data_IF_301955625628
#
_entry.id   IF_301955625628
#
_cell.length_a   1.000
_cell.length_b   1.000
_cell.length_c   1.000
_cell.angle_alpha   90.00
_cell.angle_beta   90.00
_cell.angle_gamma   90.00
#
_symmetry.space_group_name_H-M   'P 1'
#
loop_
_entity.id
_entity.type
_entity.pdbx_description
1 polymer ?
#
# COMPACT_ATOMS: atom_id res chain seq x y z
N UNK A 1 28.41 -47.18 15.68
CA UNK A 1 27.31 -46.28 15.58
C UNK A 1 27.54 -45.16 15.22
N UNK A 2 27.69 -44.15 14.44
CA UNK A 2 27.15 -42.84 13.93
C UNK A 2 25.85 -42.44 13.58
N UNK A 3 25.44 -41.58 15.19
CA UNK A 3 24.81 -40.66 15.21
C UNK A 3 24.62 -40.05 14.18
N UNK A 4 23.27 -39.99 13.13
CA UNK A 4 23.55 -39.52 11.83
C UNK A 4 22.43 -37.98 12.38
N UNK A 5 22.60 -36.93 13.09
CA UNK A 5 21.70 -35.95 13.32
C UNK A 5 21.78 -35.29 11.68
N UNK A 6 19.96 -35.89 11.38
CA UNK A 6 19.42 -35.14 10.33
C UNK A 6 19.84 -33.85 10.27
N UNK A 7 19.90 -33.33 9.75
CA UNK A 7 20.06 -31.87 8.98
C UNK A 7 18.32 -31.61 9.12
N UNK A 8 17.95 -31.16 10.62
CA UNK A 8 16.31 -30.39 10.55
C UNK A 8 17.06 -29.13 9.76
N UNK A 9 15.99 -28.93 8.77
CA UNK A 9 15.55 -28.23 7.63
C UNK A 9 15.69 -26.91 8.57
N UNK A 10 16.14 -25.77 8.71
CA UNK A 10 16.18 -24.72 9.86
C UNK A 10 15.36 -23.70 8.69
N UNK A 11 13.89 -23.63 8.94
CA UNK A 11 12.90 -22.78 7.81
C UNK A 11 13.33 -21.43 7.95
N UNK A 12 14.02 -20.72 9.32
CA UNK A 12 14.43 -19.55 9.43
C UNK A 12 15.43 -19.11 8.37
N UNK A 13 16.53 -20.06 8.37
CA UNK A 13 17.41 -19.83 7.02
C UNK A 13 16.50 -19.75 5.86
N UNK A 14 16.12 -20.27 5.65
CA UNK A 14 15.15 -20.59 4.17
C UNK A 14 14.68 -19.28 4.23
N UNK A 15 14.06 -18.70 5.15
CA UNK A 15 13.35 -17.24 4.89
C UNK A 15 13.93 -16.18 4.88
N UNK A 16 15.45 -15.93 5.68
CA UNK A 16 16.52 -15.15 5.66
C UNK A 16 17.01 -15.47 3.72
N UNK A 17 17.41 -16.07 3.46
CA UNK A 17 17.56 -16.64 2.52
C UNK A 17 17.04 -15.73 1.32
N UNK A 18 15.43 -16.04 1.64
CA UNK A 18 14.25 -15.79 0.48
C UNK A 18 14.23 -13.96 0.93
N UNK A 19 14.25 -13.57 1.99
CA UNK A 19 14.00 -11.52 1.81
C UNK A 19 15.68 -11.06 1.22
N UNK A 20 16.69 -11.52 1.32
CA UNK A 20 18.06 -11.48 0.96
C UNK A 20 17.96 -11.54 -0.76
N UNK A 21 17.07 -12.20 -1.08
CA UNK A 21 17.15 -12.58 -2.75
C UNK A 21 15.90 -11.63 -2.85
N UNK A 22 14.69 -11.70 -2.27
CA UNK A 22 13.49 -10.27 -2.71
C UNK A 22 14.40 -9.08 -3.26
N UNK A 23 15.26 -8.38 -1.81
CA UNK A 23 16.03 -7.23 -1.70
C UNK A 23 16.81 -7.25 -2.60
N UNK A 24 17.58 -8.15 -3.13
CA UNK A 24 18.32 -8.16 -4.25
C UNK A 24 18.24 -8.11 -5.13
N UNK A 25 16.90 -8.57 -5.95
CA UNK A 25 16.07 -8.56 -7.29
C UNK A 25 15.29 -7.19 -7.26
N UNK A 26 14.63 -6.85 -6.59
CA UNK A 26 14.17 -5.53 -6.16
C UNK A 26 15.12 -3.91 -6.24
N UNK A 27 16.77 -4.34 -5.51
CA UNK A 27 17.86 -3.06 -6.32
C UNK A 27 17.90 -3.46 -7.78
N UNK A 28 17.99 -5.17 -8.32
CA UNK A 28 18.47 -4.85 -9.78
C UNK A 28 17.49 -4.58 -10.76
N UNK A 29 16.35 -4.62 -10.04
CA UNK A 29 15.00 -4.24 -11.28
C UNK A 29 14.91 -2.91 -11.07
N UNK A 30 15.04 -2.31 -9.80
CA UNK A 30 15.06 -0.33 -9.73
C UNK A 30 16.18 0.19 -10.87
N UNK A 31 17.82 -0.79 -10.34
CA UNK A 31 18.68 0.08 -11.24
C UNK A 31 18.80 -0.30 -12.55
N UNK A 32 18.12 -1.24 -13.16
CA UNK A 32 18.07 -1.93 -14.47
C UNK A 32 17.08 -0.83 -15.08
N UNK A 33 15.59 -0.16 -14.38
CA UNK A 33 14.65 0.84 -14.90
C UNK A 33 15.74 2.01 -14.61
N UNK A 34 16.27 2.26 -14.06
CA UNK A 34 17.05 3.34 -14.03
C UNK A 34 18.28 3.56 -14.86
N UNK A 35 19.08 2.84 -15.17
CA UNK A 35 19.55 2.55 -16.68
C UNK A 35 19.39 2.55 -17.58
N UNK A 36 18.33 1.75 -18.03
CA UNK A 36 17.21 1.71 -19.38
C UNK A 36 16.73 3.12 -19.87
N UNK A 37 16.20 3.62 -18.78
CA UNK A 37 15.75 4.71 -19.10
C UNK A 37 16.94 5.63 -19.19
N UNK A 38 17.63 6.22 -18.39
CA UNK A 38 18.95 7.04 -19.12
C UNK A 38 19.99 6.81 -20.52
N UNK A 39 19.79 5.20 -20.89
CA UNK A 39 20.20 4.95 -21.97
C UNK A 39 19.01 5.30 -22.94
N UNK A 40 18.21 4.88 -23.00
CA UNK A 40 17.21 5.53 -23.81
C UNK A 40 16.91 7.06 -23.63
N UNK A 41 17.00 8.07 -23.06
CA UNK A 41 16.93 8.70 -23.39
C UNK A 41 18.29 9.83 -23.77
N UNK A 42 19.85 9.21 -23.46
CA UNK A 42 20.68 9.48 -24.11
C UNK A 42 20.63 9.13 -25.78
N UNK A 43 20.13 7.98 -25.71
CA UNK A 43 19.88 7.75 -27.41
C UNK A 43 18.93 8.64 -27.84
N UNK A 44 17.71 9.20 -27.58
CA UNK A 44 16.83 10.27 -28.12
C UNK A 44 17.77 11.49 -28.25
N UNK A 45 18.56 11.88 -27.38
CA UNK A 45 19.40 12.96 -27.08
C UNK A 45 20.55 12.91 -28.27
N UNK A 46 21.23 12.01 -28.48
CA UNK A 46 22.02 12.22 -29.65
C UNK A 46 21.55 11.88 -31.02
N UNK A 47 20.49 10.86 -31.32
CA UNK A 47 19.37 11.10 -32.34
C UNK A 47 19.15 12.58 -32.90
N UNK A 48 18.77 13.11 -31.81
CA UNK A 48 18.03 14.43 -32.56
C UNK A 48 19.46 15.42 -32.10
N UNK A 49 20.74 15.39 -32.43
CA UNK A 49 21.78 15.89 -32.54
C UNK A 49 22.03 15.34 -34.79
N UNK A 50 21.92 13.83 -34.35
CA UNK A 50 22.76 13.49 -36.15
C UNK A 50 21.59 14.03 -36.67
N UNK A 51 20.23 14.17 -36.39
CA UNK A 51 19.14 14.72 -37.42
C UNK A 51 19.61 15.75 -37.76
N UNK A 52 20.14 17.03 -36.55
CA UNK A 52 20.55 18.22 -37.25
C UNK A 52 21.48 18.77 -38.42
N UNK A 53 22.59 17.58 -37.54
CA UNK A 53 23.69 17.79 -38.41
C UNK A 53 23.10 16.96 -40.02
N UNK A 54 22.34 15.65 -40.25
CA UNK A 54 22.16 15.59 -41.55
C UNK A 54 20.77 16.10 -42.43
N UNK A 55 19.94 16.95 -41.23
CA UNK A 55 19.25 18.62 -41.86
C UNK A 55 19.99 19.54 -42.29
N UNK A 56 21.04 19.90 -41.80
CA UNK A 56 22.25 20.87 -42.06
C UNK A 56 22.69 20.52 -43.40
N UNK A 57 23.46 19.17 -43.62
CA UNK A 57 24.08 18.70 -44.83
C UNK A 57 23.07 18.65 -45.59
N UNK A 58 21.68 17.89 -45.62
CA UNK A 58 20.42 18.04 -46.52
C UNK A 58 20.49 19.24 -47.46
N UNK A 59 20.31 20.56 -46.56
CA UNK A 59 20.22 22.18 -46.95
C UNK A 59 21.40 22.35 -47.89
N UNK A 60 22.58 22.30 -47.41
CA UNK A 60 24.03 22.94 -48.09
C UNK A 60 23.58 22.01 -49.26
N UNK A 61 23.46 20.65 -49.27
CA UNK A 61 23.44 20.04 -50.68
C UNK A 61 22.22 20.40 -51.51
N UNK A 62 20.90 20.39 -51.22
CA UNK A 62 19.36 20.80 -51.56
C UNK A 62 20.02 22.32 -52.00
N UNK A 63 21.23 23.18 -52.33
CA UNK A 63 21.40 24.57 -52.97
C UNK A 63 22.25 24.23 -54.08
N UNK A 64 22.84 23.07 -54.40
CA UNK A 64 23.83 22.94 -55.24
C UNK A 64 23.20 21.78 -56.52
N UNK A 65 21.28 21.41 -55.96
CA UNK A 65 20.85 20.60 -56.71
C UNK A 65 20.25 21.51 -57.83
N UNK A 66 19.84 21.40 -59.44
CA UNK A 66 19.41 22.11 -60.05
C UNK A 66 17.82 22.05 -60.20
N UNK A 67 17.46 20.46 -60.13
CA UNK A 67 16.34 20.16 -59.87
C UNK A 67 15.47 19.83 -58.28
N UNK A 68 14.21 20.25 -58.05
CA UNK A 68 13.00 20.01 -57.92
C UNK A 68 13.10 18.96 -56.78
N UNK A 69 13.34 17.61 -57.68
CA UNK A 69 13.21 16.30 -57.26
C UNK A 69 14.43 15.62 -56.47
N UNK A 70 15.57 16.29 -56.91
CA UNK A 70 16.93 15.83 -56.47
C UNK A 70 16.36 16.94 -54.97
N UNK A 71 16.43 17.51 -54.55
CA UNK A 71 16.31 18.40 -53.91
C UNK A 71 15.14 17.87 -52.60
N UNK A 72 14.26 17.19 -53.30
CA UNK A 72 13.02 16.50 -52.23
C UNK A 72 13.58 15.19 -52.18
N UNK A 73 14.44 14.73 -52.67
CA UNK A 73 14.93 13.10 -52.36
C UNK A 73 15.85 13.47 -51.08
N UNK A 74 16.61 14.67 -50.98
CA UNK A 74 17.69 15.01 -50.18
C UNK A 74 17.21 14.96 -48.58
N UNK A 75 15.78 15.73 -48.57
CA UNK A 75 15.19 15.81 -47.81
C UNK A 75 14.43 14.85 -47.12
N UNK A 76 13.75 13.83 -47.90
CA UNK A 76 13.48 12.21 -47.76
C UNK A 76 14.40 11.19 -47.01
N UNK A 77 14.98 11.24 -47.67
CA UNK A 77 16.43 10.68 -46.85
C UNK A 77 16.54 10.88 -45.36
N UNK A 78 16.65 12.08 -45.26
CA UNK A 78 16.73 12.58 -43.57
C UNK A 78 15.80 12.31 -42.70
N UNK A 79 14.42 12.44 -43.10
CA UNK A 79 13.31 11.86 -42.93
C UNK A 79 12.98 10.30 -42.58
N UNK A 80 13.47 9.79 -43.74
CA UNK A 80 13.54 8.40 -43.45
C UNK A 80 14.14 7.40 -42.25
N UNK A 81 15.68 8.51 -41.79
CA UNK A 81 16.19 7.86 -40.73
C UNK A 81 15.91 8.26 -39.92
N UNK A 82 14.99 9.41 -39.63
CA UNK A 82 14.21 9.66 -38.36
C UNK A 82 13.36 9.07 -38.27
N UNK A 83 12.21 8.32 -39.18
CA UNK A 83 11.00 7.20 -38.99
C UNK A 83 11.76 5.83 -38.44
N UNK A 84 13.14 5.46 -38.88
CA UNK A 84 14.20 4.61 -38.80
C UNK A 84 14.44 4.52 -37.13
N UNK A 85 15.29 5.66 -36.82
CA UNK A 85 15.52 5.77 -35.46
C UNK A 85 14.37 5.78 -34.31
N UNK A 86 13.38 6.27 -34.57
CA UNK A 86 12.26 6.59 -34.16
C UNK A 86 11.14 4.65 -33.31
N UNK A 87 11.52 3.89 -34.77
CA UNK A 87 11.01 2.70 -34.64
C UNK A 87 12.01 1.94 -33.99
N UNK A 88 13.51 1.99 -34.00
CA UNK A 88 14.61 1.31 -33.26
C UNK A 88 14.26 1.88 -31.57
N UNK A 89 13.87 2.71 -31.49
CA UNK A 89 13.57 3.36 -29.96
C UNK A 89 12.05 2.79 -29.29
N UNK A 90 11.27 2.98 -30.21
CA UNK A 90 10.31 2.11 -29.96
C UNK A 90 10.30 1.08 -29.23
N UNK A 91 11.18 -0.04 -30.69
CA UNK A 91 11.50 -1.81 -30.51
C UNK A 91 12.15 -1.79 -28.93
N UNK A 92 13.18 -1.13 -28.52
CA UNK A 92 14.27 -0.95 -27.54
C UNK A 92 13.21 -0.50 -26.43
N UNK A 93 12.28 0.43 -26.31
CA UNK A 93 11.51 0.78 -25.18
C UNK A 93 10.76 -0.60 -24.79
N UNK A 94 10.26 -1.43 -26.21
CA UNK A 94 9.58 -2.62 -25.78
C UNK A 94 9.86 -3.73 -25.01
N UNK A 95 11.59 -3.71 -25.83
CA UNK A 95 12.05 -4.83 -25.04
C UNK A 95 12.38 -4.71 -23.67
N UNK A 96 12.61 -3.60 -23.61
CA UNK A 96 13.37 -3.57 -22.02
C UNK A 96 11.77 -3.28 -20.82
N UNK A 97 11.14 -3.08 -21.28
CA UNK A 97 9.86 -3.37 -20.58
C UNK A 97 9.42 -4.27 -20.47
N UNK A 98 8.83 -5.25 -21.08
CA UNK A 98 9.01 -6.62 -21.29
C UNK A 98 10.54 -7.76 -20.41
N UNK A 99 11.49 -7.05 -20.24
CA UNK A 99 12.62 -8.17 -19.84
C UNK A 99 12.47 -7.22 -17.94
N UNK A 100 11.80 -5.91 -17.98
CA UNK A 100 11.71 -5.43 -16.71
C UNK A 100 10.38 -6.59 -16.03
N UNK A 101 9.06 -6.47 -16.68
CA UNK A 101 7.83 -7.69 -16.31
C UNK A 101 8.65 -9.04 -15.83
N UNK A 102 9.05 -9.64 -16.74
CA UNK A 102 9.57 -11.10 -16.12
C UNK A 102 10.31 -10.87 -14.97
N UNK A 103 10.97 -9.82 -14.95
CA UNK A 103 11.37 -10.17 -13.62
C UNK A 103 10.65 -9.46 -12.18
N UNK A 104 10.08 -8.34 -12.37
CA UNK A 104 8.50 -8.45 -11.81
C UNK A 104 7.62 -9.68 -11.23
N UNK A 105 7.12 -10.39 -12.50
CA UNK A 105 6.69 -11.66 -11.98
C UNK A 105 7.45 -12.80 -11.22
N UNK A 106 8.48 -12.53 -11.47
CA UNK A 106 9.70 -13.39 -10.31
C UNK A 106 9.87 -12.79 -9.45
N UNK A 107 9.98 -11.55 -9.15
CA UNK A 107 10.21 -11.38 -7.64
C UNK A 107 8.46 -11.24 -7.34
N UNK A 108 7.13 -10.95 -7.73
CA UNK A 108 5.89 -11.55 -7.09
C UNK A 108 5.89 -12.96 -6.68
N UNK A 109 6.29 -13.87 -7.98
CA UNK A 109 6.65 -15.37 -7.27
C UNK A 109 7.37 -15.65 -5.88
N UNK A 110 8.17 -14.63 -5.81
CA UNK A 110 9.19 -15.45 -4.51
C UNK A 110 8.35 -14.52 -3.28
N UNK A 111 8.01 -13.41 -3.32
CA UNK A 111 6.95 -12.99 -2.46
C UNK A 111 5.86 -13.94 -1.83
N UNK A 112 5.20 -14.29 -3.22
CA UNK A 112 3.95 -15.26 -2.36
C UNK A 112 4.86 -16.48 -1.98
N UNK A 113 6.02 -16.99 -2.19
CA UNK A 113 6.81 -18.15 -1.60
C UNK A 113 7.13 -17.68 -0.28
N UNK A 114 7.43 -16.44 -0.30
CA UNK A 114 7.78 -15.80 1.31
C UNK A 114 6.36 -15.99 2.28
N UNK A 115 5.32 -14.98 1.86
CA UNK A 115 4.37 -15.42 2.45
C UNK A 115 3.87 -16.73 2.70
N UNK A 116 3.73 -17.79 2.00
CA UNK A 116 3.42 -19.33 2.03
C UNK A 116 4.56 -19.71 3.39
N UNK A 117 5.87 -19.56 2.96
CA UNK A 117 6.45 -19.29 4.48
C UNK A 117 6.29 -18.71 5.93
N UNK A 118 5.73 -17.81 5.76
CA UNK A 118 5.13 -17.03 6.71
C UNK A 118 3.95 -17.76 7.32
N UNK A 119 3.19 -18.08 6.61
CA UNK A 119 1.92 -19.01 6.97
C UNK A 119 2.10 -20.28 7.38
N UNK A 120 3.18 -21.04 7.30
CA UNK A 120 3.52 -22.16 7.80
C UNK A 120 3.42 -22.07 9.75
N UNK A 121 2.55 -22.40 10.28
CA UNK A 121 2.58 -22.29 11.82
C UNK A 121 3.70 -22.66 12.76
N UNK A 122 4.77 -23.47 12.05
CA UNK A 122 6.10 -23.76 12.57
C UNK A 122 6.95 -22.35 12.59
N UNK A 123 7.08 -21.17 10.96
CA UNK A 123 8.13 -20.73 11.43
C UNK A 123 7.44 -19.43 11.97
N UNK A 124 6.09 -19.16 12.60
CA UNK A 124 5.65 -18.22 13.45
C UNK A 124 5.59 -18.90 15.04
N UNK A 125 5.68 -20.45 15.00
CA UNK A 125 6.16 -20.69 16.29
C UNK A 125 7.61 -20.34 16.79
N UNK A 126 8.14 -20.52 15.90
CA UNK A 126 9.67 -19.99 16.34
C UNK A 126 10.30 -19.00 16.06
N UNK A 127 9.48 -17.80 15.45
CA UNK A 127 9.43 -16.73 15.85
C UNK A 127 9.30 -15.98 17.11
N UNK A 128 8.37 -16.56 17.14
CA UNK A 128 7.79 -16.01 19.23
C UNK A 128 8.42 -16.86 20.16
N UNK A 129 9.11 -17.91 19.72
CA UNK A 129 10.03 -18.52 20.63
C UNK A 129 11.57 -17.93 20.37
N UNK A 130 12.33 -16.99 19.33
CA UNK A 130 13.04 -16.32 19.43
C UNK A 130 13.04 -14.69 20.08
N UNK A 131 11.79 -14.37 19.97
CA UNK A 131 10.86 -13.20 20.32
C UNK A 131 11.18 -13.60 21.55
N UNK A 132 10.87 -14.86 22.54
CA UNK A 132 10.26 -14.77 23.82
C UNK A 132 11.65 -14.54 24.61
N UNK A 133 12.93 -15.21 23.86
CA UNK A 133 14.31 -15.18 23.84
C UNK A 133 14.67 -13.92 23.99
N UNK A 134 14.99 -13.25 22.93
CA UNK A 134 15.18 -11.94 22.74
C UNK A 134 14.99 -11.11 24.53
N UNK A 135 13.82 -11.25 24.68
CA UNK A 135 12.72 -10.10 25.55
C UNK A 135 13.22 -10.58 27.03
N UNK A 136 13.50 -11.96 27.31
CA UNK A 136 14.41 -12.43 28.11
C UNK A 136 16.10 -12.17 28.53
N UNK A 137 16.52 -11.78 27.19
CA UNK A 137 17.92 -11.28 27.34
C UNK A 137 17.98 -9.88 27.78
N UNK A 138 17.06 -9.51 26.87
CA UNK A 138 16.50 -7.39 27.08
C UNK A 138 16.82 -7.34 28.64
N UNK A 139 15.51 -7.94 29.52
CA UNK A 139 15.42 -7.87 30.59
C UNK A 139 16.34 -8.15 31.87
N UNK A 140 17.61 -9.37 31.22
CA UNK A 140 18.42 -9.64 32.30
C UNK A 140 19.45 -8.65 31.94
N UNK A 141 20.09 -8.23 30.63
CA UNK A 141 20.48 -6.41 30.81
C UNK A 141 19.86 -5.36 31.11
N UNK A 142 18.82 -5.25 31.25
CA UNK A 142 18.30 -4.16 32.09
C UNK A 142 18.51 -4.29 33.90
N UNK A 143 18.66 -5.65 33.84
CA UNK A 143 18.89 -5.99 35.05
C UNK A 143 19.69 -5.90 36.11
N UNK A 144 21.28 -6.54 34.87
CA UNK A 144 22.81 -5.95 34.90
C UNK A 144 22.61 -4.40 35.06
N UNK A 145 22.42 -3.68 34.73
CA UNK A 145 22.57 -2.08 34.89
C UNK A 145 21.46 -1.44 36.04
N UNK A 146 20.35 -2.43 36.24
CA UNK A 146 20.35 -1.24 37.91
C UNK A 146 20.83 -1.69 38.69
N UNK A 147 21.81 -3.52 38.76
CA UNK A 147 22.59 -3.97 40.16
C UNK A 147 23.79 -3.31 40.07
N UNK A 148 24.46 -2.66 38.74
CA UNK A 148 25.78 -1.43 38.94
C UNK A 148 25.46 -0.44 38.95
N UNK A 149 24.14 -0.06 39.29
CA UNK A 149 23.90 1.30 39.52
C UNK A 149 23.68 1.34 41.11
N UNK A 150 23.05 0.62 41.92
CA UNK A 150 22.79 0.22 43.15
C UNK A 150 24.24 -0.40 44.03
N UNK A 151 25.58 -0.70 42.92
CA UNK A 151 26.57 -1.01 43.61
C UNK A 151 27.36 0.24 43.50
N UNK A 152 27.41 1.73 42.86
CA UNK A 152 27.33 2.55 43.37
C UNK A 152 26.95 3.44 44.36
N UNK A 153 26.97 3.20 45.79
CA UNK A 153 27.03 3.42 46.74
C UNK A 153 28.37 4.72 47.30
N UNK A 154 28.14 5.72 47.58
CA UNK A 154 29.87 6.14 48.28
C UNK A 154 30.25 5.51 49.17
N UNK A 155 31.25 5.00 49.60
CA UNK A 155 32.09 4.87 50.49
C UNK A 155 32.07 6.64 51.35
N UNK A 156 31.32 6.19 52.26
CA UNK A 156 31.73 7.60 53.39
C UNK A 156 33.34 7.78 53.75
N UNK A 157 33.57 8.68 53.41
CA UNK A 157 35.26 8.97 54.79
C UNK A 157 34.77 8.92 56.21
N UNK A 158 35.72 8.19 57.28
CA UNK A 158 35.59 8.61 58.30
C UNK A 158 36.30 9.68 59.12
N UNK A 159 35.01 10.19 60.11
CA UNK A 159 35.43 11.18 60.50
C UNK A 159 35.76 10.82 62.07
N UNK A 160 36.22 11.43 63.04
CA UNK A 160 37.21 11.00 64.71
C UNK A 160 35.98 11.25 65.19
N UNK A 161 36.00 10.76 66.84
CA UNK A 161 34.98 11.19 68.01
C UNK A 161 35.51 12.34 68.58
N UNK A 162 34.20 12.69 69.42
CA UNK A 162 34.70 12.88 71.12
C UNK A 162 32.99 13.85 70.78
N UNK A 163 32.82 13.96 72.17
CA UNK A 163 31.59 13.07 73.23
C UNK A 163 30.72 13.80 73.65
N UNK A 164 29.72 12.94 73.82
CA UNK A 164 28.64 13.29 74.73
C UNK A 164 27.55 14.43 75.35
N UNK A 165 26.51 14.55 75.45
CA UNK A 165 25.65 14.50 76.07
C UNK A 165 24.21 14.67 76.28
N UNK A 166 23.09 14.38 76.94
CA UNK A 166 22.00 13.78 76.74
C UNK A 166 20.56 14.64 77.24
N UNK A 167 19.71 14.23 76.51
CA UNK A 167 18.47 14.48 77.02
C UNK A 167 16.90 14.29 76.33
N UNK A 168 16.32 13.11 76.49
CA UNK A 168 14.89 13.00 76.51
C UNK A 168 13.94 13.02 75.41
N UNK A 169 12.93 12.68 75.64
CA UNK A 169 11.94 11.93 74.27
C UNK A 169 10.47 12.77 73.85
N UNK A 170 10.08 11.85 72.77
CA UNK A 170 8.33 11.79 72.69
C UNK A 170 8.47 11.26 70.94
N UNK A 171 8.02 9.57 71.15
CA UNK A 171 6.75 9.08 70.10
C UNK A 171 5.93 9.60 69.31
N UNK A 172 4.75 9.23 68.38
CA UNK A 172 4.62 9.17 67.52
C UNK A 172 3.42 9.43 66.56
N UNK A 173 3.32 9.28 65.34
CA UNK A 173 2.35 9.40 64.66
C UNK A 173 1.99 9.16 63.61
N UNK A 174 1.10 8.19 63.00
CA UNK A 174 0.49 7.63 61.52
C UNK A 174 -0.19 8.75 61.04
N UNK A 175 -0.44 8.47 59.62
CA UNK A 175 -1.89 8.50 58.45
C UNK A 175 -1.41 8.08 57.19
N UNK A 176 -1.86 7.35 56.85
CA UNK A 176 -2.76 7.12 56.13
C UNK A 176 -3.51 7.85 55.11
N UNK A 177 -4.01 7.61 53.65
CA UNK A 177 -4.69 8.16 52.89
C UNK A 177 -3.94 7.36 51.61
N UNK A 178 -4.71 6.56 51.22
CA UNK A 178 -4.42 6.06 50.07
C UNK A 178 -6.01 4.87 49.58
N UNK A 179 -6.34 5.99 49.36
CA UNK A 179 -7.93 5.31 48.10
C UNK A 179 -8.97 6.49 48.23
N UNK A 180 -8.50 7.29 46.53
CA UNK A 180 -9.55 7.58 46.22
C UNK A 180 -9.22 8.37 44.67
N UNK A 181 -8.35 8.49 44.38
CA UNK A 181 -7.63 8.84 42.62
C UNK A 181 -7.66 7.89 41.59
N UNK A 182 -8.30 6.52 41.64
CA UNK A 182 -8.30 5.69 40.30
C UNK A 182 -9.90 6.10 39.63
N UNK A 183 -10.58 6.61 40.10
CA UNK A 183 -11.64 6.48 39.10
C UNK A 183 -11.92 7.90 38.48
N UNK A 184 -11.24 8.73 38.97
CA UNK A 184 -11.65 10.56 38.38
C UNK A 184 -10.62 9.97 37.20
N UNK A 185 -9.64 9.22 36.76
CA UNK A 185 -8.58 9.60 35.68
C UNK A 185 -9.05 8.60 34.83
N UNK A 186 -9.46 7.94 34.94
CA UNK A 186 -10.84 7.01 33.72
C UNK A 186 -11.52 7.71 32.83
N UNK A 187 -12.25 8.57 33.15
CA UNK A 187 -13.53 9.39 33.00
C UNK A 187 -12.66 10.28 31.86
N UNK A 188 -11.63 11.43 33.04
CA UNK A 188 -11.18 12.18 32.07
C UNK A 188 -10.17 11.97 30.64
N UNK A 189 -9.68 10.48 30.72
CA UNK A 189 -8.72 10.12 29.29
C UNK A 189 -10.07 10.09 28.50
N UNK A 190 -11.01 9.16 28.39
CA UNK A 190 -11.70 8.67 27.55
C UNK A 190 -12.61 9.95 26.69
N UNK A 191 -13.00 11.59 27.68
CA UNK A 191 -13.66 12.37 27.33
C UNK A 191 -12.55 13.27 26.70
N UNK A 192 -11.90 13.17 26.77
CA UNK A 192 -10.18 13.83 26.29
C UNK A 192 -9.89 13.50 24.62
N UNK A 193 -10.11 11.83 24.45
CA UNK A 193 -9.93 11.52 22.91
C UNK A 193 -11.47 12.11 22.39
N UNK A 194 -12.80 11.84 22.94
CA UNK A 194 -13.85 12.32 21.89
C UNK A 194 -13.36 13.75 21.46
N UNK A 195 -12.96 14.69 22.60
CA UNK A 195 -13.18 15.86 21.99
C UNK A 195 -11.72 16.37 21.09
N UNK A 196 -10.94 15.97 21.24
CA UNK A 196 -9.62 15.98 19.95
C UNK A 196 -10.45 15.29 18.18
N UNK A 197 -11.21 14.22 18.56
CA UNK A 197 -11.52 13.84 16.92
C UNK A 197 -12.98 14.56 17.03
N UNK A 198 -13.56 15.23 17.29
CA UNK A 198 -14.43 16.02 16.83
C UNK A 198 -14.36 17.00 16.83
N UNK A 199 -12.94 17.59 17.27
CA UNK A 199 -12.39 18.47 16.82
C UNK A 199 -11.35 18.47 15.05
N UNK A 200 -11.20 17.36 15.46
CA UNK A 200 -10.28 16.98 14.16
C UNK A 200 -11.34 16.81 12.50
N UNK A 201 -12.38 16.31 13.16
CA UNK A 201 -13.68 16.43 12.16
C UNK A 201 -14.29 17.82 11.49
N UNK A 202 -14.31 18.59 12.56
CA UNK A 202 -14.68 20.09 12.22
C UNK A 202 -13.53 20.67 11.60
N UNK A 203 -12.21 20.70 12.07
CA UNK A 203 -10.99 21.61 11.25
C UNK A 203 -11.19 20.51 9.63
N UNK A 204 -11.13 19.08 9.59
CA UNK A 204 -11.46 18.47 8.24
C UNK A 204 -12.44 19.10 7.74
N UNK A 205 -13.51 19.00 8.19
CA UNK A 205 -14.83 20.06 7.10
C UNK A 205 -14.55 21.51 6.20
N UNK A 206 -13.76 22.25 7.02
CA UNK A 206 -13.32 23.63 6.91
C UNK A 206 -12.46 23.55 5.98
N UNK A 207 -11.10 22.08 6.09
CA UNK A 207 -10.03 22.74 5.42
C UNK A 207 -10.50 21.61 4.02
N UNK A 208 -10.85 20.96 3.71
CA UNK A 208 -11.48 20.09 3.11
C UNK A 208 -12.38 21.22 1.88
N UNK A 209 -13.11 22.26 1.99
CA UNK A 209 -13.62 23.00 1.28
C UNK A 209 -13.04 24.09 0.35
N UNK A 210 -12.05 23.85 0.81
CA UNK A 210 -10.82 24.58 -0.31
C UNK A 210 -10.38 24.21 -1.58
N UNK A 211 -10.58 24.10 -2.59
CA UNK A 211 -10.04 24.02 -3.82
C UNK A 211 -8.72 23.41 -4.19
N UNK A 212 -7.43 24.57 -3.50
CA UNK A 212 -6.37 24.39 -4.04
C UNK A 212 -5.35 24.41 -2.68
N UNK A 213 -5.39 23.30 -2.07
CA UNK A 213 -4.67 23.10 -1.54
C UNK A 213 -4.10 21.64 -0.85
N UNK A 214 -3.76 20.60 -2.06
CA UNK A 214 -3.50 19.10 -2.07
C UNK A 214 -2.68 18.99 -0.22
N UNK A 215 -1.67 19.76 -0.01
CA UNK A 215 -0.71 19.26 0.94
C UNK A 215 -1.80 19.33 2.33
N UNK A 216 -2.40 19.91 2.43
CA UNK A 216 -3.30 20.38 3.16
C UNK A 216 -4.29 19.11 3.37
N UNK A 217 -4.72 18.65 2.71
CA UNK A 217 -5.95 17.52 2.22
C UNK A 217 -4.92 16.32 2.44
N UNK A 218 -3.65 16.04 1.99
CA UNK A 218 -2.93 14.94 2.61
C UNK A 218 -2.78 15.17 3.57
N UNK A 219 -2.18 15.73 4.50
CA UNK A 219 -1.98 15.75 6.31
C UNK A 219 -3.22 15.62 6.86
N UNK A 220 -4.27 15.70 6.27
CA UNK A 220 -5.45 15.60 6.72
C UNK A 220 -6.02 13.77 7.09
N UNK A 221 -5.89 13.29 5.84
CA UNK A 221 -5.88 12.48 5.27
C UNK A 221 -4.79 11.11 6.31
N UNK A 222 -3.61 11.53 6.13
CA UNK A 222 -2.58 10.84 6.74
C UNK A 222 -3.10 10.54 7.94
N UNK A 223 -3.44 11.40 8.42
CA UNK A 223 -3.58 11.52 10.09
C UNK A 223 -5.37 10.92 10.21
N UNK A 224 -6.06 10.66 9.49
CA UNK A 224 -7.35 9.85 9.30
C UNK A 224 -6.71 8.09 9.15
N UNK A 225 -6.00 8.40 8.39
CA UNK A 225 -5.75 6.50 7.97
C UNK A 225 -4.71 6.48 8.83
N UNK A 226 -4.00 6.71 10.11
CA UNK A 226 -3.23 6.55 10.73
C UNK A 226 -3.83 6.36 12.16
N UNK A 227 -5.41 6.92 12.16
CA UNK A 227 -6.17 6.59 13.02
C UNK A 227 -7.00 5.25 13.07
N UNK A 228 -7.42 5.29 11.72
CA UNK A 228 -8.17 4.30 11.26
C UNK A 228 -7.39 2.70 11.81
N UNK A 229 -6.01 2.71 11.13
CA UNK A 229 -5.11 1.93 11.80
C UNK A 229 -4.52 1.70 13.21
N UNK A 230 -5.89 2.03 14.32
CA UNK A 230 -5.87 1.54 15.57
C UNK A 230 -6.86 1.26 16.01
N UNK A 231 -7.80 0.79 14.56
CA UNK A 231 -8.95 0.27 15.15
C UNK A 231 -10.28 0.00 16.15
N UNK A 232 -9.88 1.73 16.76
CA UNK A 232 -11.43 1.87 17.42
C UNK A 232 -11.84 3.49 17.19
N UNK A 233 -11.39 4.04 15.90
CA UNK A 233 -12.14 5.11 15.35
C UNK A 233 -13.27 5.59 14.96
N UNK A 234 -14.26 4.29 14.32
CA UNK A 234 -15.32 4.08 13.92
C UNK A 234 -16.22 3.91 15.40
N UNK A 235 -16.04 3.47 16.26
CA UNK A 235 -16.94 3.29 17.39
C UNK A 235 -17.06 4.99 18.17
N UNK A 236 -16.04 5.87 18.22
CA UNK A 236 -16.37 7.22 18.39
C UNK A 236 -16.99 7.59 18.16
N UNK A 237 -17.61 7.50 16.54
CA UNK A 237 -17.75 8.26 15.87
C UNK A 237 -19.57 8.15 15.86
N UNK A 238 -20.47 9.66 15.15
CA UNK A 238 -21.50 9.35 15.60
C UNK A 238 -22.06 9.51 13.95
N UNK A 239 -22.83 8.34 13.74
CA UNK A 239 -24.13 8.64 12.14
C UNK A 239 -23.71 9.42 10.91
N UNK A 240 -24.01 10.61 11.76
CA UNK A 240 -23.94 11.79 10.67
C UNK A 240 -22.16 12.12 10.52
N UNK A 241 -21.04 12.13 11.56
CA UNK A 241 -20.10 12.36 11.44
C UNK A 241 -19.18 11.43 10.45
N UNK A 242 -19.75 10.10 10.35
CA UNK A 242 -19.17 8.74 9.83
C UNK A 242 -19.62 9.04 8.34
N UNK A 243 -21.38 9.54 8.01
CA UNK A 243 -21.65 10.03 6.72
C UNK A 243 -20.59 10.91 6.05
N UNK A 244 -20.56 12.08 6.94
CA UNK A 244 -19.52 13.20 6.54
C UNK A 244 -18.43 13.15 6.12
N UNK A 245 -17.35 12.12 6.98
CA UNK A 245 -16.30 11.63 6.37
C UNK A 245 -16.33 10.63 5.53
N UNK A 246 -17.02 9.77 5.03
CA UNK A 246 -17.13 8.98 4.01
C UNK A 246 -17.18 9.96 2.55
N UNK A 247 -18.47 10.69 3.08
CA UNK A 247 -18.81 11.58 1.35
C UNK A 247 -17.33 12.28 0.65
N UNK A 248 -16.84 12.92 2.14
CA UNK A 248 -15.62 13.49 1.67
C UNK A 248 -14.35 12.39 1.53
N UNK A 249 -13.95 11.86 1.60
CA UNK A 249 -13.39 11.03 1.26
C UNK A 249 -13.30 9.91 0.03
N UNK A 250 -14.23 10.13 -0.31
CA UNK A 250 -14.90 9.29 -1.56
C UNK A 250 -14.94 10.18 -2.84
N UNK A 251 -15.22 11.78 -2.40
CA UNK A 251 -15.12 12.79 -3.23
C UNK A 251 -13.92 12.91 -3.68
N UNK A 252 -12.62 12.69 -3.04
CA UNK A 252 -11.32 12.66 -3.32
C UNK A 252 -10.59 11.57 -4.17
N UNK A 253 -11.43 10.27 -3.19
CA UNK A 253 -11.01 8.94 -4.38
C UNK A 253 -11.64 8.66 -5.72
N UNK A 254 -12.60 9.62 -5.54
CA UNK A 254 -13.93 9.13 -7.12
C UNK A 254 -14.00 10.20 -7.39
N UNK A 255 -14.41 11.09 -7.39
CA UNK A 255 -15.11 12.55 -8.09
C UNK A 255 -14.34 13.81 -8.21
N UNK A 256 -12.79 13.99 -7.51
CA UNK A 256 -12.09 15.09 -7.76
C UNK A 256 -11.64 14.62 -8.81
N UNK A 257 -11.06 15.09 -10.28
CA UNK A 257 -10.36 15.56 -11.03
C UNK A 257 -8.79 16.14 -10.53
N UNK A 258 -9.20 16.89 -9.98
CA UNK A 258 -8.10 17.70 -9.95
C UNK A 258 -6.91 17.52 -8.71
N UNK A 259 -7.59 16.73 -7.69
CA UNK A 259 -6.68 16.34 -6.43
C UNK A 259 -5.27 15.67 -6.89
N UNK A 260 -4.40 15.98 -6.31
CA UNK A 260 -3.11 15.01 -6.68
C UNK A 260 -3.12 13.25 -6.63
N UNK A 261 -2.84 12.50 -7.22
CA UNK A 261 -2.01 10.89 -7.29
C UNK A 261 -2.49 10.65 -5.68
N UNK A 262 -1.77 11.07 -4.97
CA UNK A 262 -1.09 10.92 -3.96
C UNK A 262 -2.39 10.76 -3.07
N UNK A 263 -3.10 12.22 -2.67
CA UNK A 263 -4.71 12.26 -2.38
C UNK A 263 -5.37 10.91 -2.43
N UNK A 264 -5.50 10.87 -3.93
CA UNK A 264 -6.28 9.62 -4.48
C UNK A 264 -6.01 8.72 -4.01
N UNK A 265 -4.97 8.22 -4.15
CA UNK A 265 -4.12 7.23 -3.42
C UNK A 265 -4.86 6.62 -1.55
N UNK A 266 -4.47 7.29 -1.12
CA UNK A 266 -4.45 7.58 0.31
C UNK A 266 -6.05 7.76 0.70
N UNK A 267 -6.78 8.31 -0.18
CA UNK A 267 -8.30 8.42 0.01
C UNK A 267 -9.28 7.19 -0.22
N UNK A 268 -8.54 6.44 -1.63
CA UNK A 268 -9.53 5.22 -1.86
C UNK A 268 -8.47 3.71 -0.94
N UNK A 269 -7.40 4.06 -0.39
CA UNK A 269 -6.79 3.20 0.89
C UNK A 269 -7.73 3.19 2.73
N UNK A 270 -8.34 4.93 2.81
CA UNK A 270 -8.91 4.83 3.92
C UNK A 270 -10.73 4.43 3.65
N UNK A 271 -11.39 5.05 2.62
CA UNK A 271 -12.53 4.18 1.95
C UNK A 271 -12.69 2.85 2.45
N UNK A 272 -11.06 2.21 1.55
CA UNK A 272 -10.95 0.65 1.71
C UNK A 272 -11.50 0.05 2.98
N UNK A 273 -10.24 1.15 4.40
CA UNK A 273 -10.17 0.89 5.35
C UNK A 273 -11.63 0.41 6.11
N UNK A 274 -12.68 1.77 5.95
CA UNK A 274 -13.91 1.64 5.90
C UNK A 274 -14.71 0.35 6.12
N UNK A 275 -14.99 0.49 4.58
CA UNK A 275 -15.24 -0.93 4.18
C UNK A 275 -14.84 -1.98 4.71
N UNK A 276 -13.76 -2.67 4.82
CA UNK A 276 -13.16 -3.65 6.22
C UNK A 276 -13.29 -3.68 7.57
N UNK A 277 -13.10 -2.38 8.01
CA UNK A 277 -14.13 -2.54 9.26
C UNK A 277 -15.60 -2.75 9.47
N UNK A 278 -16.23 -2.07 8.43
CA UNK A 278 -17.66 -2.56 8.74
C UNK A 278 -18.04 -4.07 8.13
N UNK A 279 -17.04 -4.44 7.54
CA UNK A 279 -17.64 -5.77 6.96
C UNK A 279 -16.72 -6.85 8.10
N UNK A 280 -15.72 -6.64 8.86
CA UNK A 280 -15.17 -7.69 10.22
C UNK A 280 -15.61 -7.45 11.34
N UNK A 281 -15.70 -6.37 11.61
CA UNK A 281 -16.28 -5.94 12.84
C UNK A 281 -17.80 -5.99 13.36
N UNK A 282 -18.25 -7.12 13.81
CA UNK A 282 -19.54 -7.80 14.14
C UNK A 282 -20.09 -6.76 15.10
N UNK A 283 -19.31 -5.75 15.50
CA UNK A 283 -20.10 -5.26 16.83
C UNK A 283 -20.09 -3.15 16.15
N UNK A 284 -20.21 -3.30 14.99
CA UNK A 284 -20.71 -1.83 14.30
C UNK A 284 -22.48 -1.98 14.63
N UNK A 285 -22.19 -0.90 14.68
CA UNK A 285 -23.97 0.02 15.01
C UNK A 285 -24.60 -0.33 13.44
N UNK A 286 -25.80 -0.64 13.97
CA UNK A 286 -26.66 -1.15 11.85
C UNK A 286 -26.22 -0.07 11.15
N UNK A 287 -26.73 1.68 11.79
CA UNK A 287 -26.73 2.26 11.30
C UNK A 287 -25.42 3.20 10.22
N UNK A 288 -24.64 2.26 10.89
CA UNK A 288 -23.32 2.46 10.21
C UNK A 288 -22.68 1.63 9.19
N UNK A 289 -23.30 0.64 8.94
CA UNK A 289 -23.49 -0.55 8.24
C UNK A 289 -24.32 0.08 6.90
N UNK A 290 -25.48 0.48 7.29
CA UNK A 290 -26.53 0.93 6.42
C UNK A 290 -25.60 2.19 5.57
N UNK A 291 -25.69 2.87 5.93
CA UNK A 291 -24.45 4.31 5.49
C UNK A 291 -23.13 3.69 4.68
N UNK A 292 -22.24 2.84 5.06
CA UNK A 292 -21.24 2.42 4.78
C UNK A 292 -21.90 1.42 3.23
N UNK A 293 -22.60 0.79 3.55
CA UNK A 293 -23.77 -0.05 2.32
C UNK A 293 -24.38 0.47 1.27
N UNK A 294 -24.49 2.21 1.41
CA UNK A 294 -24.35 2.86 0.80
C UNK A 294 -23.55 3.12 -0.39
N UNK A 295 -22.63 4.01 0.21
CA UNK A 295 -21.24 4.10 -0.96
C UNK A 295 -20.64 2.97 -1.47
N UNK A 296 -20.40 1.81 -0.85
CA UNK A 296 -20.33 0.31 -1.26
C UNK A 296 -21.06 0.34 -2.66
N UNK A 297 -22.21 0.34 -2.48
CA UNK A 297 -23.17 0.28 -3.41
C UNK A 297 -22.69 1.36 -4.79
N UNK A 298 -22.82 2.70 -4.20
CA UNK A 298 -22.14 3.87 -5.01
C UNK A 298 -21.31 3.15 -6.17
N UNK A 299 -20.09 2.90 -5.11
CA UNK A 299 -18.71 2.37 -5.58
C UNK A 299 -19.05 1.28 -6.97
N UNK A 300 -19.68 0.22 -6.60
CA UNK A 300 -19.66 -0.78 -7.42
C UNK A 300 -20.62 -0.19 -8.65
N UNK A 301 -21.66 0.49 -8.84
CA UNK A 301 -22.04 0.92 -9.93
C UNK A 301 -21.42 1.65 -10.82
N UNK A 302 -20.10 2.61 -10.45
CA UNK A 302 -19.18 2.98 -11.40
C UNK A 302 -18.73 1.79 -11.98
N UNK A 303 -18.19 0.78 -11.19
CA UNK A 303 -17.44 -0.13 -11.72
C UNK A 303 -18.06 -1.25 -12.69
N UNK A 304 -19.23 -1.78 -12.28
CA UNK A 304 -20.40 -2.09 -13.07
C UNK A 304 -21.13 -1.78 -14.40
N UNK A 305 -20.77 0.05 -14.49
CA UNK A 305 -21.46 0.57 -15.34
C UNK A 305 -20.08 1.69 -15.95
N UNK A 306 -19.28 1.10 -16.04
CA UNK A 306 -17.59 2.24 -16.15
C UNK A 306 -18.21 3.21 -17.53
N UNK A 307 -18.76 2.62 -18.56
CA UNK A 307 -19.22 3.47 -20.02
C UNK A 307 -20.18 4.63 -19.74
N UNK A 308 -20.21 4.42 -18.95
CA UNK A 308 -21.69 5.91 -17.58
C UNK A 308 -20.78 6.81 -16.87
N UNK A 309 -19.31 6.28 -16.72
CA UNK A 309 -18.73 7.27 -15.84
C UNK A 309 -17.69 7.86 -16.09
N UNK A 310 -17.13 9.05 -16.12
CA UNK A 310 -15.68 9.58 -16.26
C UNK A 310 -14.33 8.63 -15.99
N UNK A 311 -13.17 8.51 -16.73
CA UNK A 311 -11.95 7.35 -16.74
C UNK A 311 -11.64 7.58 -14.93
N UNK A 312 -11.56 8.61 -14.42
CA UNK A 312 -10.80 9.17 -13.11
C UNK A 312 -12.01 8.58 -12.55
N UNK A 313 -13.37 8.76 -12.31
CA UNK A 313 -14.24 8.00 -11.72
C UNK A 313 -14.24 6.76 -11.83
N UNK A 314 -14.18 5.69 -12.81
CA UNK A 314 -13.36 4.21 -12.26
C UNK A 314 -12.38 3.78 -11.92
N UNK A 315 -11.02 4.84 -12.59
CA UNK A 315 -10.04 3.79 -11.46
C UNK A 315 -10.53 4.51 -10.24
N UNK A 316 -10.87 5.54 -9.89
CA UNK A 316 -10.75 5.45 -8.51
C UNK A 316 -11.39 4.45 -7.40
N UNK A 317 -12.54 4.76 -8.46
CA UNK A 317 -13.44 3.15 -7.49
C UNK A 317 -12.77 1.83 -7.74
N UNK A 318 -11.93 1.24 -8.95
CA UNK A 318 -11.03 -0.02 -8.76
C UNK A 318 -10.01 0.43 -8.11
N UNK A 319 -9.36 1.64 -7.76
CA UNK A 319 -8.57 1.53 -6.91
C UNK A 319 -8.92 1.26 -4.86
N UNK A 320 -9.96 1.99 -4.53
CA UNK A 320 -10.68 1.81 -3.54
C UNK A 320 -11.06 -0.06 -3.51
N UNK A 321 -11.16 -1.00 -4.87
CA UNK A 321 -11.50 -2.22 -4.70
C UNK A 321 -10.76 -2.72 -4.51
N UNK A 322 -9.50 -2.12 -5.03
CA UNK A 322 -8.00 -2.96 -5.05
C UNK A 322 -7.58 -3.26 -3.70
N UNK A 323 -7.12 -1.70 -2.68
CA UNK A 323 -7.13 -1.83 -1.45
C UNK A 323 -8.07 -2.77 -0.57
N UNK A 324 -9.84 -2.89 -0.71
CA UNK A 324 -10.40 -3.59 -0.60
C UNK A 324 -10.25 -5.27 -0.59
N UNK A 325 -10.04 -5.22 -1.60
CA UNK A 325 -9.37 -6.99 -1.90
C UNK A 325 -8.30 -7.76 -0.92
N UNK A 326 -7.30 -6.67 -0.84
CA UNK A 326 -6.13 -6.75 0.13
C UNK A 326 -6.26 -7.00 1.83
N UNK A 327 -7.46 -5.92 2.27
CA UNK A 327 -7.73 -6.08 3.47
C UNK A 327 -8.92 -7.50 3.57
N UNK A 328 -9.45 -7.96 2.62
CA UNK A 328 -10.06 -9.46 2.64
C UNK A 328 -8.52 -10.31 2.45
N UNK A 329 -8.29 -10.27 1.57
CA UNK A 329 -6.56 -11.35 1.73
C UNK A 329 -6.03 -11.57 3.24
N UNK A 330 -5.75 -10.12 3.40
CA UNK A 330 -4.94 -10.46 4.86
C UNK A 330 -5.78 -10.81 6.32
N UNK A 331 -7.34 -10.73 6.22
CA UNK A 331 -8.22 -11.83 6.60
C UNK A 331 -8.86 -12.96 6.23
N UNK A 332 -8.52 -13.42 5.08
CA UNK A 332 -9.06 -14.74 5.05
C UNK A 332 -9.43 -15.90 6.06
N UNK A 333 -8.36 -16.34 7.03
CA UNK A 333 -8.92 -16.97 7.92
C UNK A 333 -10.33 -16.87 8.62
N UNK A 334 -10.48 -15.44 8.32
CA UNK A 334 -11.90 -15.33 9.56
C UNK A 334 -12.66 -15.00 8.60
N UNK A 335 -12.66 -14.74 7.35
CA UNK A 335 -13.86 -14.95 6.45
C UNK A 335 -14.22 -16.83 5.99
N UNK A 336 -13.50 -16.87 5.93
CA UNK A 336 -13.75 -18.96 5.89
C UNK A 336 -14.24 -18.98 7.01
N UNK A 337 -13.84 -18.77 8.16
CA UNK A 337 -14.64 -19.51 9.24
C UNK A 337 -16.38 -18.83 9.41
N UNK A 338 -15.98 -17.89 9.24
CA UNK A 338 -17.55 -16.87 9.82
C UNK A 338 -18.72 -16.94 8.07
N UNK A 339 -18.31 -17.29 7.45
CA UNK A 339 -19.08 -17.36 6.08
C UNK A 339 -19.86 -16.03 5.57
N UNK A 340 -19.11 -14.74 5.77
CA UNK A 340 -19.61 -13.67 5.65
C UNK A 340 -20.17 -13.45 3.99
N UNK A 341 -20.63 -12.52 3.77
CA UNK A 341 -21.23 -11.86 2.61
C UNK A 341 -20.52 -12.03 1.57
N UNK A 342 -20.40 -13.61 0.93
CA UNK A 342 -19.62 -13.90 -0.61
C UNK A 342 -20.43 -13.43 -1.97
N UNK A 343 -22.15 -12.48 -0.99
CA UNK A 343 -22.32 -12.04 -2.61
C UNK A 343 -22.16 -10.50 -2.82
N UNK A 344 -21.04 -9.51 -1.98
CA UNK A 344 -20.20 -8.34 -2.32
C UNK A 344 -19.15 -8.73 -3.26
N UNK A 345 -18.58 -9.73 -3.06
CA UNK A 345 -17.10 -10.55 -3.54
C UNK A 345 -17.79 -11.15 -4.80
N UNK A 346 -18.69 -11.62 -4.78
CA UNK A 346 -19.08 -11.67 -6.42
C UNK A 346 -19.24 -10.56 -7.40
N UNK A 347 -19.78 -9.89 -6.50
CA UNK A 347 -20.42 -9.10 -7.68
C UNK A 347 -19.35 -7.59 -7.99
N UNK A 348 -18.89 -7.60 -7.05
CA UNK A 348 -17.05 -6.97 -7.35
C UNK A 348 -16.08 -7.58 -8.48
N UNK A 349 -16.39 -8.58 -8.33
CA UNK A 349 -15.69 -9.65 -9.21
C UNK A 349 -15.98 -9.45 -10.28
N UNK A 350 -17.55 -9.90 -10.58
CA UNK A 350 -17.91 -10.19 -12.54
C UNK A 350 -17.85 -8.48 -12.56
N UNK A 351 -17.83 -7.48 -12.07
CA UNK A 351 -17.84 -6.52 -12.74
C UNK A 351 -16.44 -5.78 -12.57
N UNK A 352 -15.59 -6.36 -12.31
CA UNK A 352 -13.82 -6.55 -12.21
C UNK A 352 -13.97 -6.61 -13.58
N UNK A 353 -14.21 -8.58 -14.03
CA UNK A 353 -14.12 -8.93 -15.16
C UNK A 353 -14.52 -8.52 -16.43
N UNK A 354 -16.10 -7.87 -15.81
CA UNK A 354 -16.83 -7.12 -17.34
C UNK A 354 -15.80 -5.96 -17.69
N UNK A 355 -15.08 -5.56 -16.75
CA UNK A 355 -14.11 -4.36 -16.79
C UNK A 355 -13.30 -4.91 -17.67
N UNK A 356 -12.22 -5.69 -17.33
CA UNK A 356 -11.32 -6.04 -18.07
C UNK A 356 -11.33 -6.76 -18.97
N UNK A 357 -12.10 -7.06 -19.71
CA UNK A 357 -12.97 -6.98 -21.23
C UNK A 357 -13.19 -6.12 -21.91
N UNK A 358 -13.60 -4.99 -21.12
CA UNK A 358 -13.50 -3.95 -22.16
C UNK A 358 -12.29 -3.52 -22.33
N UNK A 359 -11.43 -2.98 -21.19
CA UNK A 359 -10.20 -2.57 -21.33
C UNK A 359 -9.70 -3.36 -22.30
N UNK A 360 -9.74 -4.82 -22.55
CA UNK A 360 -8.67 -5.27 -23.64
C UNK A 360 -8.61 -4.03 -24.85
N UNK A 361 -9.19 -3.90 -25.27
CA UNK A 361 -9.55 -3.17 -26.59
C UNK A 361 -8.70 -1.88 -26.28
N UNK A 362 -8.52 -1.33 -25.08
CA UNK A 362 -7.82 -0.03 -24.64
C UNK A 362 -6.70 -0.27 -23.93
N UNK A 363 -6.28 -1.09 -24.12
CA UNK A 363 -4.53 -1.37 -23.02
C UNK A 363 -3.36 -0.53 -23.36
N UNK A 364 -3.77 -0.67 -25.06
CA UNK A 364 -2.62 0.30 -25.16
C UNK A 364 -2.32 1.44 -25.47
N UNK A 365 -3.23 2.66 -24.32
CA UNK A 365 -2.69 3.56 -23.53
C UNK A 365 -2.42 3.79 -22.32
N UNK A 366 -1.04 4.20 -21.68
CA UNK A 366 -1.01 4.25 -20.37
C UNK A 366 -1.55 4.17 -19.32
N UNK A 367 -2.61 5.22 -19.40
CA UNK A 367 -3.52 5.14 -18.72
C UNK A 367 -4.40 4.05 -18.53
N UNK A 368 -5.02 3.73 -19.42
CA UNK A 368 -5.35 2.23 -19.05
C UNK A 368 -4.98 0.97 -19.07
N UNK A 369 -3.56 1.08 -19.51
CA UNK A 369 -2.48 -0.36 -18.23
C UNK A 369 -2.67 -0.05 -17.13
N UNK A 370 -2.86 1.08 -16.30
CA UNK A 370 -2.67 1.23 -14.82
C UNK A 370 -3.86 0.83 -14.17
N UNK A 371 -5.28 1.08 -15.20
CA UNK A 371 -6.25 0.36 -14.78
C UNK A 371 -7.02 -1.23 -15.03
N UNK A 372 -5.99 -1.33 -16.26
CA UNK A 372 -5.97 -3.03 -15.96
C UNK A 372 -5.41 -3.16 -15.64
N UNK A 373 -4.06 -3.03 -15.15
CA UNK A 373 -3.45 -3.96 -14.29
C UNK A 373 -4.37 -4.13 -12.75
N UNK A 374 -4.88 -2.75 -11.86
CA UNK A 374 -5.63 -2.80 -11.23
C UNK A 374 -6.76 -3.52 -10.96
N UNK A 375 -7.57 -3.70 -11.82
CA UNK A 375 -8.59 -4.38 -12.55
C UNK A 375 -7.93 -5.85 -12.26
N UNK A 376 -7.12 -6.28 -12.88
CA UNK A 376 -6.66 -7.48 -12.67
C UNK A 376 -6.40 -8.74 -10.98
N UNK A 377 -5.51 -7.14 -10.41
CA UNK A 377 -5.76 -7.68 -8.76
C UNK A 377 -6.57 -7.66 -8.36
N UNK A 378 -7.72 -7.22 -8.80
CA UNK A 378 -9.19 -7.48 -8.00
C UNK A 378 -9.50 -8.64 -8.66
N UNK A 379 -9.70 -9.41 -9.88
CA UNK A 379 -9.92 -10.49 -10.35
C UNK A 379 -9.28 -11.31 -8.98
N UNK A 380 -7.71 -11.11 -9.39
CA UNK A 380 -6.64 -12.48 -8.87
C UNK A 380 -7.41 -12.15 -7.52
N UNK A 381 -6.87 -11.31 -6.28
CA UNK A 381 -7.30 -11.50 -5.09
C UNK A 381 -8.37 -11.50 -4.95
N UNK A 382 -9.80 -11.66 -5.18
CA UNK A 382 -11.31 -12.39 -5.03
C UNK A 382 -11.58 -13.92 -5.50
N UNK A 383 -10.89 -14.33 -6.08
CA UNK A 383 -10.77 -15.72 -6.53
C UNK A 383 -10.89 -16.87 -5.07
N UNK A 384 -10.26 -16.02 -4.49
CA UNK A 384 -10.00 -17.05 -2.70
C UNK A 384 -11.27 -16.59 -2.28
N UNK A 385 -12.47 -15.99 -2.30
CA UNK A 385 -13.26 -15.61 -1.56
C UNK A 385 -14.81 -15.44 -2.30
N UNK A 386 -14.41 -15.97 -3.84
CA UNK A 386 -16.04 -16.17 -4.87
C UNK A 386 -16.66 -17.71 -4.38
N UNK A 387 -18.03 -17.25 -4.47
CA UNK A 387 -18.36 -18.84 -4.05
C UNK A 387 -18.01 -19.52 -5.54
N UNK A 388 -18.51 -20.55 -5.56
CA UNK A 388 -18.29 -22.35 -6.40
C UNK A 388 -19.27 -21.79 -7.75
N UNK A 389 -20.43 -21.18 -7.40
CA UNK A 389 -20.85 -21.45 -8.65
C UNK A 389 -20.24 -20.10 -9.88
N UNK A 390 -19.86 -18.63 -8.63
CA UNK A 390 -19.06 -17.63 -9.69
C UNK A 390 -17.73 -18.16 -10.18
N UNK A 391 -16.85 -18.61 -9.28
CA UNK A 391 -15.73 -19.69 -9.96
C UNK A 391 -15.94 -20.35 -10.38
N UNK A 392 -17.02 -21.41 -11.27
CA UNK A 392 -16.59 -22.18 -11.85
C UNK A 392 -16.80 -21.77 -13.35
N UNK A 393 -17.79 -20.48 -13.75
CA UNK A 393 -18.26 -19.90 -14.69
C UNK A 393 -17.59 -18.76 -15.10
N UNK A 394 -17.08 -17.99 -14.22
CA UNK A 394 -16.15 -16.52 -14.26
C UNK A 394 -14.48 -16.91 -14.40
N UNK A 395 -14.01 -18.18 -13.66
CA UNK A 395 -12.80 -18.71 -14.07
C UNK A 395 -12.74 -19.59 -14.79
N UNK A 396 -13.46 -19.69 -15.75
CA UNK A 396 -13.20 -20.31 -17.60
C UNK A 396 -13.23 -18.98 -18.24
N UNK A 397 -14.21 -18.27 -18.03
CA UNK A 397 -14.12 -16.80 -19.15
C UNK A 397 -12.87 -16.01 -18.70
N UNK A 398 -12.79 -16.00 -17.48
CA UNK A 398 -11.24 -15.22 -17.20
C UNK A 398 -10.04 -15.95 -17.62
N UNK A 399 -9.65 -17.46 -17.88
CA UNK A 399 -8.72 -18.48 -18.40
C UNK A 399 -8.74 -18.33 -19.83
N UNK A 400 -10.19 -18.11 -20.45
CA UNK A 400 -10.44 -17.53 -22.09
C UNK A 400 -9.81 -16.67 -22.26
N UNK A 401 -9.74 -15.24 -21.47
CA UNK A 401 -9.20 -14.23 -21.78
C UNK A 401 -7.71 -14.18 -21.60
N UNK A 402 -7.13 -14.65 -20.48
CA UNK A 402 -5.70 -14.87 -20.58
C UNK A 402 -4.95 -15.75 -21.49
N UNK A 403 -5.66 -16.61 -21.80
CA UNK A 403 -5.04 -17.42 -23.22
C UNK A 403 -5.26 -16.71 -24.45
N UNK A 404 -6.15 -15.94 -24.32
CA UNK A 404 -6.24 -15.41 -25.63
C UNK A 404 -4.67 -14.17 -25.92
N UNK A 405 -4.15 -13.75 -24.96
CA UNK A 405 -3.13 -12.55 -24.19
C UNK A 405 -2.31 -13.52 -24.70
N UNK A 406 -1.99 -14.70 -24.48
CA UNK A 406 -0.53 -15.33 -24.58
C UNK A 406 0.17 -15.52 -26.32
N UNK A 407 -0.23 -14.67 -26.88
CA UNK A 407 0.08 -14.24 -28.26
C UNK A 407 0.87 -13.27 -28.73
N UNK A 408 0.33 -12.09 -27.65
CA UNK A 408 0.67 -10.69 -28.43
C UNK A 408 2.48 -10.39 -28.12
#
# INVERSE_FOLDING_TARGET
>A
MGISFSKKKNNIEEFLAMDSKIADMESKIKSSKDFHNSLFWKFIFYSLIVEFFLLLISYIQSHSFNTLIEKSMCYGYSFLFFIIICSLAILYKFLFESLIEIYEDKLESLNIGMEILLGDGNLEADINKIKKIIEIYEKRKLNRVQIEKQHQEPQQPQQPQQPQQPDEPQQPKQSEQQEQQNSIVNNNINKKSNLSESFFLEKIKYDLVSEDNNNKFLEALIVINNSLSKGNFFRGLETQQLDLLINNVVNFAVYYEKVSDEVKAISSLIVSKILAEVYFNPNIKIEHIEIVGLYKKQLYRIVARCNMYRHYEVQGAVSVFKEFARALHNNIVWIIKEKHDVELVDMVRCAALDLFEGLESLSFHESYHKLHKDTHSIICSYVYFASENVLSEHSKRYKDIINNWGFM
#
